data_IF_163639075307
#
_entry.id   IF_163639075307
#
_cell.length_a   1.000
_cell.length_b   1.000
_cell.length_c   1.000
_cell.angle_alpha   90.00
_cell.angle_beta   90.00
_cell.angle_gamma   90.00
#
_symmetry.space_group_name_H-M   'P 1'
#
loop_
_entity.id
_entity.type
_entity.pdbx_description
1 polymer ?
#
# COMPACT_ATOMS: atom_id res chain seq x y z
N UNK A 1 -4.45 -5.45 13.74
CA UNK A 1 -3.74 -6.50 12.98
C UNK A 1 -2.56 -7.06 12.85
N UNK A 2 -2.78 -8.24 12.82
CA UNK A 2 -1.10 -9.36 13.26
C UNK A 2 -0.87 -9.77 11.73
N UNK A 3 0.09 -9.24 11.49
CA UNK A 3 0.57 -10.14 10.21
C UNK A 3 1.91 -11.39 10.49
N UNK A 4 1.56 -12.41 9.87
CA UNK A 4 2.70 -13.96 10.12
C UNK A 4 4.02 -13.00 9.66
N UNK A 5 4.81 -14.01 10.70
CA UNK A 5 6.55 -13.88 10.12
C UNK A 5 6.73 -13.65 8.71
N UNK A 6 6.59 -14.81 8.48
CA UNK A 6 6.71 -15.05 7.28
C UNK A 6 5.50 -14.63 5.92
N UNK A 7 6.38 -14.49 4.75
CA UNK A 7 5.97 -14.02 3.47
C UNK A 7 5.28 -14.84 2.46
N UNK A 8 3.83 -14.60 2.46
CA UNK A 8 3.00 -15.24 1.81
C UNK A 8 3.73 -15.52 0.31
N UNK A 9 4.14 -16.11 -0.56
CA UNK A 9 4.44 -15.96 -1.65
C UNK A 9 3.46 -15.93 -3.10
N UNK A 10 2.57 -16.78 -2.55
CA UNK A 10 1.16 -16.43 -3.88
C UNK A 10 0.32 -15.49 -3.37
N UNK A 11 0.02 -15.40 -1.95
CA UNK A 11 -0.67 -14.03 -2.06
C UNK A 11 -0.11 -12.52 -2.66
N UNK A 12 1.35 -12.40 -2.39
CA UNK A 12 2.10 -11.79 -2.46
C UNK A 12 2.21 -11.24 -4.42
N UNK A 13 2.10 -12.45 -4.52
CA UNK A 13 1.81 -12.35 -6.12
C UNK A 13 0.51 -11.83 -7.12
N UNK A 14 -0.90 -12.59 -6.03
CA UNK A 14 -1.42 -11.89 -6.56
C UNK A 14 -1.85 -10.20 -5.96
N UNK A 15 -1.39 -9.77 -4.69
CA UNK A 15 -1.03 -8.40 -4.68
C UNK A 15 -0.19 -7.83 -6.04
N UNK A 16 0.56 -8.16 -6.11
CA UNK A 16 1.36 -8.00 -7.37
C UNK A 16 0.51 -7.40 -8.79
N UNK A 17 -0.52 -8.59 -8.95
CA UNK A 17 -1.15 -8.36 -10.18
C UNK A 17 -2.26 -7.16 -10.09
N UNK A 18 -2.83 -7.32 -9.00
CA UNK A 18 -4.06 -5.76 -8.24
C UNK A 18 -3.24 -4.44 -8.40
N UNK A 19 -2.30 -4.58 -7.63
CA UNK A 19 -1.10 -3.36 -7.65
C UNK A 19 -1.04 -3.15 -9.24
N UNK A 20 -0.51 -3.48 -10.00
CA UNK A 20 -0.25 -3.43 -11.21
C UNK A 20 -1.65 -2.91 -12.26
N UNK A 21 -2.73 -3.81 -11.85
CA UNK A 21 -4.06 -2.83 -11.90
C UNK A 21 -4.75 -1.97 -11.65
N UNK A 22 -4.46 -1.37 -10.18
CA UNK A 22 -5.51 -0.65 -9.65
C UNK A 22 -4.26 0.35 -9.12
N UNK A 23 -2.86 0.42 -8.94
CA UNK A 23 -2.21 1.41 -8.14
C UNK A 23 -0.63 1.89 -9.08
N UNK A 24 -0.44 0.96 -9.94
CA UNK A 24 0.79 1.13 -10.76
C UNK A 24 0.78 2.11 -11.73
N UNK A 25 -0.48 3.15 -12.37
CA UNK A 25 -0.52 4.61 -12.79
C UNK A 25 -0.78 5.32 -11.99
N UNK A 26 -0.34 5.40 -10.60
CA UNK A 26 -0.23 6.64 -9.44
C UNK A 26 1.68 6.37 -8.85
N UNK A 27 1.55 4.66 -8.13
CA UNK A 27 2.57 5.43 -7.55
C UNK A 27 3.76 4.37 -8.04
N UNK A 28 5.06 4.67 -7.97
CA UNK A 28 5.77 3.20 -8.06
C UNK A 28 6.64 3.02 -6.96
N UNK A 29 8.15 2.07 -7.04
CA UNK A 29 8.22 1.76 -5.64
C UNK A 29 9.59 2.48 -5.42
N UNK A 30 10.36 3.20 -5.90
CA UNK A 30 11.73 3.86 -5.72
C UNK A 30 11.48 5.43 -5.80
N UNK A 31 10.03 6.26 -6.66
CA UNK A 31 10.18 8.01 -6.94
C UNK A 31 8.99 8.23 -6.64
N UNK A 32 8.88 9.10 -6.53
CA UNK A 32 7.81 10.17 -6.64
C UNK A 32 6.89 10.13 -7.88
N UNK A 33 5.88 9.84 -8.24
CA UNK A 33 4.90 9.98 -9.63
C UNK A 33 3.99 10.95 -9.24
N UNK A 34 2.31 10.35 -9.91
CA UNK A 34 1.45 11.29 -8.50
C UNK A 34 1.76 11.18 -7.06
N UNK A 35 1.32 9.82 -6.82
CA UNK A 35 1.50 9.72 -5.20
C UNK A 35 2.84 9.23 -5.24
N UNK A 36 3.40 9.08 -3.28
CA UNK A 36 4.63 8.89 -2.63
C UNK A 36 4.97 7.12 -3.42
N UNK A 37 6.09 7.21 -3.04
CA UNK A 37 7.13 5.59 -3.24
C UNK A 37 6.52 5.01 -2.13
N UNK A 38 6.29 3.92 -2.49
CA UNK A 38 5.63 2.73 -1.69
C UNK A 38 7.17 1.48 -1.24
N UNK A 39 7.76 1.20 -2.04
CA UNK A 39 9.03 0.25 -1.55
C UNK A 39 9.11 0.17 -0.58
N UNK A 40 9.33 1.14 0.59
CA UNK A 40 9.77 0.67 1.64
C UNK A 40 8.48 1.25 2.43
N UNK A 41 7.09 1.32 2.28
CA UNK A 41 6.13 1.81 3.03
C UNK A 41 5.96 1.19 4.25
N UNK A 42 6.12 0.21 4.26
CA UNK A 42 5.83 -1.06 5.63
C UNK A 42 6.95 -0.50 6.97
N UNK A 43 8.08 0.09 6.03
CA UNK A 43 9.34 0.45 7.66
C UNK A 43 8.74 1.75 8.27
N UNK A 44 7.83 2.77 7.22
CA UNK A 44 7.56 4.18 7.36
C UNK A 44 6.08 3.83 8.22
N UNK A 45 5.22 3.31 7.92
CA UNK A 45 3.80 2.96 7.88
C UNK A 45 3.36 1.88 8.57
N UNK A 46 2.09 1.54 9.43
CA UNK A 46 1.57 0.62 10.36
C UNK A 46 1.10 -0.44 9.08
N UNK A 47 1.08 -1.24 8.95
CA UNK A 47 0.08 -2.52 7.69
C UNK A 47 -1.52 -1.54 7.71
N UNK A 48 -1.87 -1.44 8.81
CA UNK A 48 -3.30 -0.98 9.62
C UNK A 48 -3.51 0.10 8.80
N UNK A 49 -2.46 0.78 8.68
CA UNK A 49 -2.31 2.45 8.34
C UNK A 49 -2.46 2.43 6.31
N UNK A 50 -1.58 1.16 5.94
CA UNK A 50 -1.75 1.16 4.61
C UNK A 50 -2.79 0.85 3.75
N UNK A 51 -3.51 -0.30 4.78
CA UNK A 51 -5.08 -1.18 4.54
C UNK A 51 -5.93 -0.45 4.36
N UNK A 52 -5.89 0.71 5.29
CA UNK A 52 -7.19 1.58 6.09
C UNK A 52 -6.83 2.64 4.47
N UNK A 53 -5.77 3.24 3.95
CA UNK A 53 -5.46 3.86 2.91
C UNK A 53 -5.89 3.28 2.04
N UNK A 54 -5.82 2.15 1.35
CA UNK A 54 -6.24 1.81 0.35
C UNK A 54 -7.75 1.17 0.45
N UNK A 55 -8.56 0.93 1.50
CA UNK A 55 -10.14 0.30 1.52
C UNK A 55 -10.45 1.59 1.45
N UNK A 56 -10.47 2.98 2.36
CA UNK A 56 -10.85 4.14 2.53
C UNK A 56 -10.14 5.39 2.82
N UNK A 57 -9.78 6.14 1.47
CA UNK A 57 -8.73 6.66 1.46
C UNK A 57 -9.81 8.19 1.55
N UNK A 58 -10.53 8.19 1.00
CA UNK A 58 -11.67 9.58 1.98
C UNK A 58 -11.65 9.50 3.08
N UNK A 59 -12.21 9.20 4.23
CA UNK A 59 -11.96 9.20 5.45
C UNK A 59 -10.63 9.32 5.86
N UNK A 60 -9.52 8.48 5.37
CA UNK A 60 -7.93 8.69 5.68
C UNK A 60 -7.83 10.05 6.01
N UNK A 61 -7.76 10.58 4.35
CA UNK A 61 -7.61 12.20 4.52
C UNK A 61 -8.34 13.11 4.98
N UNK A 62 -9.73 12.88 5.44
CA UNK A 62 -9.93 13.51 6.24
C UNK A 62 -9.45 13.13 7.73
N UNK A 63 -9.27 12.46 8.27
CA UNK A 63 -9.15 11.97 9.93
C UNK A 63 -7.92 11.85 10.11
N UNK A 64 -6.83 11.32 9.37
CA UNK A 64 -5.25 10.75 9.85
C UNK A 64 -4.35 12.14 9.28
N UNK A 65 -4.00 12.49 10.13
CA UNK A 65 -2.83 13.19 10.07
C UNK A 65 -2.01 13.31 8.77
N UNK A 66 -1.18 12.38 8.90
CA UNK A 66 -0.59 11.62 8.60
C UNK A 66 -1.16 11.95 6.89
N UNK A 67 -1.97 11.17 6.68
CA UNK A 67 -2.66 11.49 4.88
C UNK A 67 -3.19 12.96 4.83
N UNK A 68 -3.73 13.33 5.31
CA UNK A 68 -3.68 15.17 5.03
C UNK A 68 -2.14 15.70 4.70
N UNK A 69 -1.18 15.45 5.38
CA UNK A 69 0.11 15.91 4.94
C UNK A 69 0.43 15.47 4.20
N UNK A 70 0.40 14.46 3.76
CA UNK A 70 0.69 13.70 1.97
C UNK A 70 -0.52 14.27 1.33
N UNK A 71 -1.57 14.65 1.42
CA UNK A 71 -2.17 15.71 0.50
C UNK A 71 -2.00 16.97 0.52
N UNK A 72 -1.36 17.33 1.42
CA UNK A 72 -0.83 18.86 1.46
C UNK A 72 0.33 18.67 0.34
N UNK A 73 1.45 18.05 0.24
CA UNK A 73 2.92 17.38 -0.44
C UNK A 73 2.30 17.05 -1.57
N UNK A 74 1.56 16.60 -2.19
CA UNK A 74 1.02 15.51 -3.39
C UNK A 74 -0.14 16.13 -4.09
N UNK A 75 -0.66 17.30 -3.32
CA UNK A 75 -1.96 18.16 -3.89
C UNK A 75 -3.08 17.14 -4.59
N UNK A 76 -2.98 15.98 -4.51
CA UNK A 76 -3.85 15.23 -5.67
C UNK A 76 -4.60 14.04 -4.60
N UNK A 77 -5.75 14.26 -4.25
CA UNK A 77 -6.73 13.20 -3.45
C UNK A 77 -6.34 11.80 -3.95
N UNK A 78 -6.05 10.78 -3.40
CA UNK A 78 -6.18 9.26 -3.86
C UNK A 78 -7.53 8.81 -3.44
N UNK A 79 -7.76 8.32 -5.51
CA UNK A 79 -9.60 7.91 -4.76
C UNK A 79 -9.58 6.19 -4.27
N UNK A 80 -10.64 6.23 -4.08
CA UNK A 80 -11.19 4.60 -3.91
C UNK A 80 -10.95 4.17 -4.95
N UNK A 81 -10.38 2.71 -4.82
CA UNK A 81 -10.24 1.86 -6.05
C UNK A 81 -11.06 0.79 -6.11
N UNK A 82 -12.03 0.81 -4.92
CA UNK A 82 -13.05 0.06 -4.96
C UNK A 82 -12.48 -1.48 -4.80
N UNK A 83 -11.47 -1.26 -3.73
CA UNK A 83 -11.29 -2.93 -3.85
C UNK A 83 -11.94 -3.56 -2.03
N UNK A 84 -11.60 -4.96 -2.43
CA UNK A 84 -12.25 -5.55 -1.23
C UNK A 84 -11.18 -5.90 -0.52
N UNK A 85 -11.51 -6.28 1.11
CA UNK A 85 -11.13 -6.08 1.81
C UNK A 85 -9.62 -7.31 1.28
N UNK A 86 -9.59 -8.84 0.61
CA UNK A 86 -8.79 -9.45 0.47
C UNK A 86 -7.82 -8.76 -0.71
N UNK A 87 -8.45 -7.88 -1.31
CA UNK A 87 -7.64 -7.34 -2.96
C UNK A 87 -6.68 -6.46 -1.74
N UNK A 88 -6.94 -5.43 -1.22
CA UNK A 88 -6.50 -4.71 -0.14
C UNK A 88 -4.95 -6.07 0.81
N UNK A 89 -5.48 -7.14 1.36
CA UNK A 89 -4.53 -7.80 2.11
C UNK A 89 -3.62 -8.14 0.66
N UNK A 90 -3.91 -8.82 -0.27
CA UNK A 90 -3.06 -9.22 -1.14
C UNK A 90 -1.76 -8.19 -1.68
N UNK A 91 -2.12 -7.06 -2.25
CA UNK A 91 -1.47 -5.75 -2.13
C UNK A 91 -0.64 -5.57 -1.03
N UNK A 92 -1.02 -5.49 0.45
CA UNK A 92 -0.13 -5.41 1.15
C UNK A 92 0.95 -6.35 1.44
N UNK A 93 0.86 -7.54 0.71
CA UNK A 93 1.46 -8.41 1.19
C UNK A 93 2.74 -8.70 0.55
N UNK A 94 2.23 -7.88 -1.19
CA UNK A 94 3.11 -7.38 -1.68
C UNK A 94 3.93 -6.25 -1.64
N UNK A 95 3.35 -5.47 -1.11
CA UNK A 95 4.47 -4.44 -0.15
C UNK A 95 5.29 -4.76 0.82
N UNK A 96 4.80 -6.23 1.35
CA UNK A 96 5.98 -6.76 2.13
C UNK A 96 7.23 -6.99 1.63
N UNK A 97 7.46 -7.60 0.53
CA UNK A 97 8.41 -8.08 -0.75
C UNK A 97 9.18 -7.04 -1.09
N UNK A 98 8.73 -5.40 -1.01
CA UNK A 98 9.22 -4.89 -1.58
C UNK A 98 10.29 -3.96 -0.22
N UNK A 99 10.08 -4.32 0.74
CA UNK A 99 10.82 -3.99 1.85
C UNK A 99 12.45 -4.38 1.44
N UNK A 100 13.88 -3.34 2.60
CA UNK A 100 14.48 -4.24 2.32
C UNK A 100 14.99 -4.90 3.62
N UNK A 101 15.38 -6.24 2.81
CA UNK A 101 15.73 -7.20 3.09
C UNK A 101 14.57 -8.71 3.34
N UNK A 102 13.57 -7.67 2.72
CA UNK A 102 12.18 -9.39 2.22
C UNK A 102 12.78 -10.31 1.60
N UNK A 103 12.59 -11.61 2.33
CA UNK A 103 12.79 -12.81 1.47
C UNK A 103 11.70 -13.78 1.69
N UNK A 104 10.41 -14.01 0.61
CA UNK A 104 9.83 -14.21 0.64
C UNK A 104 10.06 -16.30 1.26
N UNK A 105 8.84 -16.89 1.90
CA UNK A 105 8.97 -18.21 1.74
C UNK A 105 8.87 -18.83 0.50
N UNK A 106 9.24 -20.36 0.82
CA UNK A 106 9.29 -20.99 -0.67
C UNK A 106 8.31 -21.16 -0.90
#
# INVERSE_FOLDING_TARGET
MTLEAEIDAALAAQGEAVFNMKCAACHKMDQRYVGPPLGDVLARRSPAYVMNMMLNPEEMLQKHPAARELLAQYMTPMPNQTLTHDEARAILEFLRTQQPGATPAP
#
